data_IF_017375455104
#
_entry.id   IF_017375455104
#
_cell.length_a   1.000
_cell.length_b   1.000
_cell.length_c   1.000
_cell.angle_alpha   90.00
_cell.angle_beta   90.00
_cell.angle_gamma   90.00
#
_symmetry.space_group_name_H-M   'P 1'
#
loop_
_entity.id
_entity.type
_entity.pdbx_description
1 polymer ?
#
# COMPACT_ATOMS: atom_id res chain seq x y z
N UNK A 1 -2.44 19.97 10.00
CA UNK A 1 -2.33 18.63 10.57
C UNK A 1 -2.89 17.75 9.51
N UNK A 2 -2.22 16.59 8.24
CA UNK A 2 -3.36 15.66 8.13
C UNK A 2 -3.26 14.58 8.80
N UNK A 3 -4.91 14.15 9.31
CA UNK A 3 -5.64 13.15 9.90
C UNK A 3 -5.27 11.79 9.63
N UNK A 4 -4.71 10.79 10.02
CA UNK A 4 -4.28 9.60 9.42
C UNK A 4 -5.75 9.08 9.20
N UNK A 5 -6.34 8.58 8.20
CA UNK A 5 -7.61 8.03 8.19
C UNK A 5 -7.60 6.46 8.16
N UNK A 6 -8.14 5.70 9.67
CA UNK A 6 -8.31 4.78 9.94
C UNK A 6 -9.79 4.10 9.79
N UNK A 7 -10.94 4.96 9.39
CA UNK A 7 -11.94 5.14 9.07
C UNK A 7 -12.35 3.56 8.37
N UNK A 8 -11.64 3.39 6.87
CA UNK A 8 -11.83 2.63 5.67
C UNK A 8 -11.30 0.83 6.52
N UNK A 9 -10.71 1.18 7.46
CA UNK A 9 -10.33 -0.61 8.05
C UNK A 9 -11.42 -0.44 9.67
N UNK A 10 -11.68 0.51 9.69
CA UNK A 10 -12.62 -0.40 11.10
C UNK A 10 -14.14 -0.16 10.64
N UNK A 11 -14.80 -0.24 9.28
CA UNK A 11 -15.56 -0.37 9.03
C UNK A 11 -16.13 -1.90 8.58
N UNK A 12 -14.95 -2.47 8.65
CA UNK A 12 -14.53 -4.35 7.81
C UNK A 12 -14.65 -5.19 8.98
N UNK A 13 -15.74 -5.29 10.23
CA UNK A 13 -15.50 -5.88 11.54
C UNK A 13 -14.21 -6.19 12.03
N UNK A 14 -12.67 -5.46 11.92
CA UNK A 14 -11.52 -6.10 11.92
C UNK A 14 -10.88 -5.55 13.62
N UNK A 15 -10.35 -6.83 14.14
CA UNK A 15 -9.95 -6.35 15.68
C UNK A 15 -8.49 -5.55 15.69
N UNK A 16 -8.49 -5.01 16.83
CA UNK A 16 -7.20 -3.88 16.48
C UNK A 16 -6.13 -4.68 16.12
N UNK A 17 -5.70 -6.06 16.33
CA UNK A 17 -4.39 -6.61 15.97
C UNK A 17 -4.34 -7.12 14.82
N UNK A 18 -5.17 -6.90 13.69
CA UNK A 18 -5.62 -6.93 12.34
C UNK A 18 -5.09 -5.96 11.64
N UNK A 19 -6.10 -4.53 12.08
CA UNK A 19 -5.53 -3.15 12.07
C UNK A 19 -4.08 -2.92 11.57
N UNK A 20 -3.53 -3.32 13.04
CA UNK A 20 -2.14 -3.02 13.38
C UNK A 20 -1.26 -3.73 11.86
N UNK A 21 -1.70 -5.32 12.32
CA UNK A 21 -1.05 -6.13 10.87
C UNK A 21 -0.82 -5.08 9.90
N UNK A 22 -2.60 -5.12 9.24
CA UNK A 22 -2.39 -4.47 8.34
C UNK A 22 -1.31 -3.10 8.04
N UNK A 23 -1.01 -2.15 9.03
CA UNK A 23 -0.14 -1.05 8.88
C UNK A 23 0.77 -1.49 9.07
N UNK A 24 1.43 -2.73 9.67
CA UNK A 24 2.90 -2.79 9.36
C UNK A 24 3.35 -3.04 7.88
N UNK A 25 2.10 -3.89 7.42
CA UNK A 25 2.25 -4.39 5.72
C UNK A 25 2.72 -3.11 4.97
N UNK A 26 1.26 -1.96 5.25
CA UNK A 26 1.88 -1.15 4.46
C UNK A 26 3.50 0.11 4.95
N UNK A 27 4.12 -0.07 5.81
CA UNK A 27 5.04 0.97 6.32
C UNK A 27 6.32 0.54 5.08
N UNK A 28 6.62 -0.47 4.46
CA UNK A 28 7.03 -0.97 3.16
C UNK A 28 6.89 -0.25 2.02
N UNK A 29 5.40 -0.37 1.62
CA UNK A 29 4.66 0.52 0.78
C UNK A 29 4.78 1.86 0.62
N UNK A 30 4.53 2.28 1.93
CA UNK A 30 4.98 3.82 2.03
C UNK A 30 6.42 4.33 2.27
N UNK A 31 7.33 3.32 2.33
CA UNK A 31 8.73 3.77 2.24
C UNK A 31 9.02 3.99 1.13
N UNK A 32 8.57 2.81 -0.28
CA UNK A 32 9.42 2.84 -1.23
C UNK A 32 8.40 3.86 -1.96
N UNK A 33 7.48 4.28 -1.48
CA UNK A 33 7.01 5.36 -2.44
C UNK A 33 7.56 6.94 -2.04
N UNK A 34 8.17 7.23 -0.92
CA UNK A 34 8.35 7.95 -0.27
C UNK A 34 10.07 7.92 -0.78
N UNK A 35 10.55 6.47 -0.98
CA UNK A 35 11.97 6.56 -1.72
C UNK A 35 11.66 7.11 -3.28
N UNK A 36 10.79 6.86 -3.91
CA UNK A 36 10.31 7.06 -5.62
C UNK A 36 10.18 8.45 -5.65
N UNK A 37 9.57 9.08 -4.42
CA UNK A 37 9.44 10.90 -4.50
C UNK A 37 10.39 11.49 -4.74
N UNK A 38 11.04 10.99 -3.51
CA UNK A 38 12.89 11.69 -3.61
C UNK A 38 13.54 11.55 -4.72
N UNK A 39 13.85 10.71 -5.53
CA UNK A 39 14.33 9.93 -6.74
C UNK A 39 13.86 11.11 -8.24
N UNK A 40 12.69 11.10 -7.86
CA UNK A 40 12.03 12.11 -8.59
C UNK A 40 12.26 13.41 -8.77
N UNK A 41 12.13 14.37 -7.81
CA UNK A 41 12.48 15.53 -7.66
C UNK A 41 14.10 16.13 -7.34
N UNK A 42 15.21 14.95 -6.48
CA UNK A 42 15.89 14.95 -6.49
C UNK A 42 16.97 14.31 -7.51
N UNK A 43 17.96 15.47 -8.14
CA UNK A 43 19.04 14.51 -8.44
C UNK A 43 20.05 13.95 -7.89
N UNK A 44 20.73 12.89 -8.62
CA UNK A 44 21.83 12.08 -7.99
C UNK A 44 22.78 13.11 -7.38
N UNK A 45 23.35 14.37 -8.49
CA UNK A 45 23.99 15.53 -7.86
C UNK A 45 23.59 15.79 -6.46
N UNK A 46 22.27 16.64 -6.02
CA UNK A 46 22.04 16.68 -5.17
C UNK A 46 22.02 15.86 -3.59
N UNK A 47 21.73 14.47 -4.41
CA UNK A 47 21.49 13.70 -3.06
C UNK A 47 22.85 13.08 -2.42
N UNK A 48 24.20 13.24 -3.69
CA UNK A 48 25.60 13.09 -3.73
C UNK A 48 26.17 14.11 -2.38
N UNK A 49 25.60 15.44 -2.50
CA UNK A 49 25.65 16.84 -2.34
C UNK A 49 25.25 16.67 -0.93
N UNK A 50 24.39 16.28 -0.46
CA UNK A 50 23.81 16.22 1.33
C UNK A 50 24.61 14.84 1.78
N UNK A 51 24.52 13.75 1.19
CA UNK A 51 25.62 12.28 1.92
C UNK A 51 26.94 13.28 2.31
N UNK A 52 27.45 13.66 1.35
CA UNK A 52 28.73 13.95 1.63
C UNK A 52 28.81 15.38 2.68
N UNK A 53 27.61 16.09 3.24
CA UNK A 53 27.60 16.81 4.00
C UNK A 53 27.52 16.42 4.93
N UNK A 54 26.94 15.28 4.82
CA UNK A 54 26.17 14.86 6.31
C UNK A 54 26.98 13.14 6.33
N UNK A 55 27.97 13.11 6.33
CA UNK A 55 28.61 11.92 6.27
C UNK A 55 28.23 10.88 7.86
N UNK A 56 27.45 9.48 7.67
CA UNK A 56 27.28 8.74 8.69
C UNK A 56 26.51 9.43 9.74
N UNK A 57 25.62 10.37 9.19
CA UNK A 57 24.51 11.30 10.34
C UNK A 57 23.43 11.15 9.73
N UNK A 58 22.91 9.93 9.76
CA UNK A 58 21.63 9.73 9.15
C UNK A 58 20.15 10.60 9.13
N UNK A 59 20.27 11.27 10.60
CA UNK A 59 19.36 11.92 11.14
C UNK A 59 19.75 13.52 9.95
N UNK A 60 20.60 13.67 10.24
CA UNK A 60 21.04 15.04 9.47
C UNK A 60 20.94 15.23 7.97
N UNK A 61 21.25 14.05 7.46
CA UNK A 61 20.55 13.57 5.99
C UNK A 61 19.07 13.84 5.95
N UNK A 62 18.09 13.25 6.26
CA UNK A 62 16.96 13.12 6.12
C UNK A 62 16.32 14.19 6.45
N UNK A 63 16.46 15.32 7.56
CA UNK A 63 16.60 16.61 7.86
C UNK A 63 16.59 17.42 6.50
N UNK A 64 18.13 16.96 5.66
CA UNK A 64 18.38 18.18 4.61
C UNK A 64 17.51 17.55 3.32
N UNK A 65 17.13 16.43 3.00
CA UNK A 65 16.28 15.92 2.07
C UNK A 65 15.03 16.31 2.44
N UNK A 66 14.36 16.16 3.88
CA UNK A 66 13.10 16.61 3.64
C UNK A 66 12.94 18.51 3.37
N UNK A 67 14.02 19.25 3.89
CA UNK A 67 14.37 20.40 3.46
C UNK A 67 14.01 20.85 1.74
N UNK A 68 15.10 20.02 0.91
CA UNK A 68 15.53 20.23 0.11
C UNK A 68 13.91 19.87 -0.99
N UNK A 69 13.10 18.90 -0.51
CA UNK A 69 11.88 18.45 -0.78
C UNK A 69 10.92 19.80 -1.08
N UNK A 70 10.66 20.17 0.23
CA UNK A 70 10.15 21.05 0.72
C UNK A 70 10.18 22.44 -0.23
N UNK A 71 11.25 22.52 -0.64
CA UNK A 71 11.91 23.88 -1.32
C UNK A 71 11.53 23.96 -2.79
N UNK A 72 11.38 22.43 -3.39
CA UNK A 72 10.92 22.10 -4.69
C UNK A 72 9.50 21.86 -5.00
N UNK A 73 9.12 21.18 -4.09
CA UNK A 73 7.52 20.86 -4.40
C UNK A 73 6.84 21.86 -3.88
N UNK A 74 6.93 22.91 -2.91
CA UNK A 74 6.38 23.69 -2.26
C UNK A 74 5.23 22.68 -0.72
N UNK A 75 5.52 21.46 -0.64
CA UNK A 75 4.83 20.40 -0.47
C UNK A 75 5.67 19.84 1.19
N UNK A 76 5.79 19.51 2.18
CA UNK A 76 6.17 18.74 3.19
C UNK A 76 6.29 17.48 2.80
N UNK A 77 7.31 16.62 2.81
CA UNK A 77 7.44 15.46 2.83
C UNK A 77 6.16 14.71 3.69
N UNK A 78 6.19 14.81 4.86
CA UNK A 78 5.11 14.70 5.96
C UNK A 78 3.76 14.36 5.35
N UNK A 79 3.71 15.27 4.74
CA UNK A 79 2.02 16.11 4.27
C UNK A 79 1.62 14.99 2.65
N UNK A 80 2.92 14.65 2.07
CA UNK A 80 2.88 13.43 1.28
C UNK A 80 2.86 12.43 1.39
N UNK A 81 3.41 11.67 2.44
CA UNK A 81 3.23 10.89 3.08
C UNK A 81 2.26 10.39 4.11
N UNK A 82 1.80 11.21 4.56
CA UNK A 82 -0.01 10.91 5.09
C UNK A 82 -1.13 11.01 4.24
N UNK A 83 -0.59 11.59 2.73
CA UNK A 83 -1.70 11.19 1.99
C UNK A 83 -1.12 10.08 0.99
N UNK A 84 -0.40 9.40 1.00
CA UNK A 84 -0.02 7.64 0.25
C UNK A 84 -0.51 6.91 1.40
N UNK A 85 -0.47 7.15 2.54
CA UNK A 85 -0.35 5.97 3.63
C UNK A 85 -2.40 6.21 3.76
N UNK A 86 -3.02 7.18 3.50
CA UNK A 86 -4.59 7.04 3.53
C UNK A 86 -5.07 6.43 2.01
N UNK A 87 -3.99 6.67 1.20
CA UNK A 87 -4.92 6.28 0.00
C UNK A 87 -4.90 4.39 0.07
N UNK A 88 -3.13 4.00 0.67
CA UNK A 88 -2.88 3.02 0.92
C UNK A 88 -3.92 2.46 1.84
N UNK A 89 -4.11 2.59 2.75
CA UNK A 89 -5.11 2.66 3.66
C UNK A 89 -6.40 1.77 3.02
N UNK A 90 -7.31 2.62 1.99
CA UNK A 90 -8.04 3.14 1.39
C UNK A 90 -8.42 1.73 0.35
N UNK A 91 -6.88 1.31 -0.48
CA UNK A 91 -6.63 0.15 -0.89
C UNK A 91 -7.20 -1.09 -0.36
N UNK A 92 -5.87 -1.44 0.94
CA UNK A 92 -6.28 -1.96 1.58
C UNK A 92 -7.53 -2.64 2.24
N UNK A 93 -8.16 -2.05 2.31
CA UNK A 93 -9.93 -1.72 2.94
C UNK A 93 -10.65 -2.80 2.10
N UNK A 94 -10.50 -2.16 0.66
CA UNK A 94 -11.38 -2.66 -0.98
C UNK A 94 -10.66 -3.96 -1.38
N UNK A 95 -9.64 -4.19 -1.12
CA UNK A 95 -8.44 -5.41 -0.86
C UNK A 95 -9.48 -6.71 -0.09
N UNK A 96 -9.25 -6.06 0.80
CA UNK A 96 -10.14 -6.88 1.85
C UNK A 96 -11.50 -7.04 1.94
N UNK A 97 -12.42 -6.27 1.32
CA UNK A 97 -14.08 -6.63 0.51
C UNK A 97 -14.07 -7.51 -0.01
N UNK A 98 -13.22 -7.20 -1.41
CA UNK A 98 -13.51 -8.34 -2.41
C UNK A 98 -12.62 -9.74 -2.04
N UNK A 99 -11.90 -9.35 -1.21
CA UNK A 99 -11.50 -11.15 -0.53
C UNK A 99 -12.52 -11.81 0.05
N UNK A 100 -12.97 -10.67 0.84
CA UNK A 100 -14.19 -11.60 1.67
C UNK A 100 -15.48 -11.81 1.08
N UNK A 101 -15.75 -11.25 -0.28
CA UNK A 101 -17.12 -11.44 -1.24
C UNK A 101 -16.16 -12.90 -2.33
N UNK A 102 -15.21 -12.56 -2.65
CA UNK A 102 -14.26 -13.91 -3.02
C UNK A 102 -14.52 -15.06 -2.50
N UNK A 103 -14.29 -15.19 -1.12
CA UNK A 103 -14.31 -16.39 -0.42
C UNK A 103 -15.85 -16.57 -0.12
N UNK A 104 -16.48 -15.95 -0.07
CA UNK A 104 -18.26 -16.60 0.18
C UNK A 104 -18.94 -16.49 -1.29
N UNK A 105 -18.10 -16.49 -2.26
CA UNK A 105 -18.86 -16.77 -3.59
C UNK A 105 -18.01 -18.83 -3.47
N UNK A 106 -16.58 -18.39 -3.05
CA UNK A 106 -16.28 -19.98 -2.98
C UNK A 106 -17.08 -20.83 -2.12
N UNK A 107 -17.52 -20.90 -0.88
CA UNK A 107 -18.38 -20.89 -0.03
C UNK A 107 -19.67 -21.56 -0.86
N UNK A 108 -19.94 -20.97 -1.67
CA UNK A 108 -21.65 -21.32 -2.20
C UNK A 108 -21.01 -21.89 -3.91
N UNK A 109 -19.91 -22.98 -4.07
CA UNK A 109 -19.67 -23.56 -4.84
C UNK A 109 -20.10 -25.27 -4.56
N UNK A 110 -20.28 -25.62 -5.52
CA UNK A 110 -20.58 -27.22 -5.01
C UNK A 110 -18.78 -28.16 -4.95
N UNK A 111 -19.08 -29.03 -4.73
CA UNK A 111 -17.26 -29.38 -4.92
C UNK A 111 -17.01 -29.55 -6.44
N UNK A 112 -17.52 -29.89 -7.31
CA UNK A 112 -17.32 -30.14 -8.61
C UNK A 112 -16.67 -28.78 -9.25
N UNK A 113 -17.45 -27.74 -8.81
CA UNK A 113 -17.14 -26.67 -9.20
C UNK A 113 -16.04 -25.85 -8.24
N UNK A 114 -15.88 -26.23 -7.14
CA UNK A 114 -14.49 -25.93 -6.49
C UNK A 114 -13.24 -26.84 -7.04
N UNK A 115 -13.15 -27.84 -7.42
CA UNK A 115 -12.30 -28.29 -7.99
C UNK A 115 -11.94 -27.90 -9.21
N UNK A 116 -12.96 -27.84 -10.03
CA UNK A 116 -12.71 -27.05 -11.30
C UNK A 116 -12.39 -25.44 -11.24
N UNK A 117 -12.74 -24.53 -10.12
CA UNK A 117 -12.23 -23.48 -9.96
C UNK A 117 -10.57 -23.73 -9.66
N UNK A 118 -10.29 -24.09 -8.56
CA UNK A 118 -8.54 -24.22 -8.11
C UNK A 118 -7.83 -24.73 -9.42
N UNK A 119 -8.30 -25.92 -10.12
CA UNK A 119 -7.34 -26.26 -11.46
C UNK A 119 -7.89 -25.14 -12.49
N UNK A 120 -8.87 -24.10 -11.88
CA UNK A 120 -8.07 -22.52 -13.66
C UNK A 120 -7.61 -21.79 -12.75
N UNK A 121 -7.46 -21.72 -11.47
CA UNK A 121 -6.38 -20.45 -10.51
C UNK A 121 -5.09 -21.23 -11.00
N UNK A 122 -4.69 -22.49 -11.14
CA UNK A 122 -3.62 -22.73 -11.00
C UNK A 122 -3.35 -22.91 -12.52
N UNK A 123 -3.94 -22.90 -13.16
CA UNK A 123 -3.54 -23.01 -14.92
C UNK A 123 -3.48 -21.12 -15.12
N UNK A 124 -3.89 -20.26 -14.39
CA UNK A 124 -3.59 -18.44 -14.15
C UNK A 124 -4.86 -18.34 -15.56
N UNK A 125 -5.62 -19.12 -15.28
CA UNK A 125 -7.14 -18.92 -16.27
C UNK A 125 -8.02 -18.07 -15.43
N UNK A 126 -7.52 -16.70 -14.80
CA UNK A 126 -8.25 -15.66 -14.15
C UNK A 126 -9.63 -15.34 -14.40
N UNK A 127 -10.14 -15.69 -15.85
CA UNK A 127 -11.31 -14.92 -16.49
C UNK A 127 -12.44 -16.11 -16.37
N UNK A 128 -12.01 -17.48 -16.57
CA UNK A 128 -12.81 -18.21 -16.28
C UNK A 128 -13.09 -18.59 -15.21
N UNK A 129 -12.11 -18.55 -13.98
CA UNK A 129 -12.17 -18.72 -12.42
C UNK A 129 -13.28 -17.61 -12.20
N UNK A 130 -13.11 -16.52 -12.65
CA UNK A 130 -14.19 -15.33 -11.82
C UNK A 130 -15.71 -15.89 -13.07
N UNK A 131 -15.70 -16.29 -14.10
CA UNK A 131 -17.13 -16.61 -14.69
C UNK A 131 -18.03 -17.25 -13.57
N UNK A 132 -16.99 -18.46 -13.34
CA UNK A 132 -17.63 -19.52 -12.19
C UNK A 132 -17.70 -19.30 -11.23
N UNK A 133 -17.40 -18.40 -10.80
CA UNK A 133 -18.29 -17.43 -9.54
C UNK A 133 -18.98 -16.69 -9.66
N UNK A 134 -19.29 -16.11 -10.61
CA UNK A 134 -20.42 -14.99 -11.35
C UNK A 134 -21.72 -15.95 -11.41
N UNK A 135 -22.03 -17.48 -11.70
CA UNK A 135 -22.54 -18.24 -11.74
C UNK A 135 -23.88 -19.03 -10.58
N UNK A 136 -23.20 -18.24 -9.32
CA UNK A 136 -23.68 -18.89 -8.40
C UNK A 136 -24.39 -17.62 -7.67
#
# INVERSE_FOLDING_TARGET
>A
MSQLNLQPLKELDLNEKQIEAILISLTPLLQDLVNQEFDRVLTDEEQDMIESKTDNKPLESLVAYTELYEHKTGESIQKFSDTKLNELISMAANVYVKQKEYIEKMKGLSPGNLDKFKELIENDDFESADQLLGTT
#
